data_IF_020883745893
#
_entry.id   IF_020883745893
#
_cell.length_a   1.000
_cell.length_b   1.000
_cell.length_c   1.000
_cell.angle_alpha   90.00
_cell.angle_beta   90.00
_cell.angle_gamma   90.00
#
_symmetry.space_group_name_H-M   'P 1'
#
loop_
_entity.id
_entity.type
_entity.pdbx_description
1 polymer ?
#
# COMPACT_ATOMS: atom_id res chain seq x y z
N UNK A 1 20.78 -15.12 -1.17
CA UNK A 1 19.88 -13.77 -1.40
C UNK A 1 18.59 -13.65 -1.27
N UNK A 2 18.39 -12.72 -0.63
CA UNK A 2 16.68 -12.97 -0.09
C UNK A 2 15.58 -12.77 -1.43
N UNK A 3 14.36 -13.58 -1.38
CA UNK A 3 13.60 -13.57 -2.44
C UNK A 3 12.76 -12.16 -2.42
N UNK A 4 12.88 -11.40 -2.67
CA UNK A 4 12.63 -9.91 -2.19
C UNK A 4 11.42 -9.53 -3.75
N UNK A 5 11.80 -10.02 -5.00
CA UNK A 5 10.95 -10.17 -5.85
C UNK A 5 9.79 -11.20 -5.95
N UNK A 6 9.82 -12.27 -4.77
CA UNK A 6 8.56 -13.08 -4.55
C UNK A 6 7.06 -12.61 -3.90
N UNK A 7 6.62 -12.66 -5.23
CA UNK A 7 4.90 -11.56 -5.06
C UNK A 7 4.19 -13.00 -4.48
N UNK A 8 3.03 -12.26 -4.03
CA UNK A 8 2.18 -13.57 -3.43
C UNK A 8 0.69 -13.48 -4.40
N UNK A 9 0.66 -13.99 -6.08
CA UNK A 9 -0.44 -13.50 -6.64
C UNK A 9 -1.54 -14.40 -6.20
N UNK A 10 -1.40 -15.10 -5.03
CA UNK A 10 -2.65 -15.83 -4.87
C UNK A 10 -3.79 -14.94 -4.42
N UNK A 11 -4.23 -13.97 -4.05
CA UNK A 11 -5.05 -12.53 -3.84
C UNK A 11 -5.18 -11.36 -4.68
N UNK A 12 -6.65 -11.22 -5.31
CA UNK A 12 -6.77 -10.47 -5.81
C UNK A 12 -6.74 -8.82 -5.26
N UNK A 13 -6.75 -9.05 -4.01
CA UNK A 13 -6.60 -7.39 -2.98
C UNK A 13 -5.20 -6.82 -3.42
N UNK A 14 -4.03 -7.49 -3.93
CA UNK A 14 -2.88 -6.70 -3.86
C UNK A 14 -2.38 -6.30 -4.63
N UNK A 15 -3.37 -6.06 -6.09
CA UNK A 15 -3.01 -5.74 -7.12
C UNK A 15 -4.19 -4.34 -7.26
N UNK A 16 -3.06 -3.35 -8.24
CA UNK A 16 -3.81 -2.06 -8.27
C UNK A 16 -3.78 -2.24 -9.72
N UNK A 17 -4.46 -0.81 -10.42
CA UNK A 17 -4.97 -0.61 -12.16
C UNK A 17 -5.66 -1.53 -12.37
N UNK A 18 -7.07 -1.59 -12.41
CA UNK A 18 -7.46 -3.07 -12.48
C UNK A 18 -6.97 -4.28 -12.30
N UNK A 19 -6.35 -4.77 -11.37
CA UNK A 19 -5.69 -5.91 -11.13
C UNK A 19 -4.49 -6.52 -12.42
N UNK A 20 -3.69 -5.61 -12.75
CA UNK A 20 -2.35 -5.93 -13.44
C UNK A 20 -1.63 -5.55 -12.86
N UNK A 21 -1.48 -4.46 -11.79
CA UNK A 21 -0.25 -4.04 -11.05
C UNK A 21 0.06 -4.36 -9.66
N UNK A 22 0.87 -5.39 -9.37
CA UNK A 22 0.68 -5.66 -7.85
C UNK A 22 1.38 -5.33 -6.92
N UNK A 23 0.84 -4.44 -5.86
CA UNK A 23 1.12 -2.96 -5.39
C UNK A 23 2.50 -3.23 -4.62
N UNK A 24 3.28 -4.42 -4.19
CA UNK A 24 4.55 -4.39 -4.29
C UNK A 24 5.57 -3.79 -5.59
N UNK A 25 4.73 -4.30 -6.56
CA UNK A 25 6.00 -3.30 -7.70
C UNK A 25 5.29 -1.83 -8.02
N UNK A 26 4.08 -1.48 -7.81
CA UNK A 26 3.67 0.26 -7.78
C UNK A 26 4.51 0.78 -7.01
N UNK A 27 4.68 0.13 -5.30
CA UNK A 27 5.37 0.84 -4.32
C UNK A 27 6.37 0.95 -4.77
N UNK A 28 7.63 -0.11 -5.59
CA UNK A 28 8.85 0.19 -6.11
C UNK A 28 8.77 1.38 -7.09
N UNK A 29 7.67 1.46 -7.99
CA UNK A 29 7.39 2.68 -9.00
C UNK A 29 7.72 3.46 -8.58
N UNK A 30 6.46 4.15 -7.30
CA UNK A 30 6.24 4.91 -6.62
C UNK A 30 7.70 5.47 -5.32
N UNK A 31 8.67 4.66 -4.93
CA UNK A 31 10.29 5.05 -4.41
C UNK A 31 11.11 5.71 -6.17
N UNK A 32 10.72 4.87 -6.67
CA UNK A 32 11.64 5.43 -8.05
C UNK A 32 11.47 6.90 -8.58
N UNK A 33 10.35 7.08 -8.50
CA UNK A 33 9.57 8.61 -9.04
C UNK A 33 9.66 9.31 -7.57
N UNK A 34 9.69 9.24 -6.37
CA UNK A 34 10.09 10.11 -5.33
C UNK A 34 11.48 10.22 -5.14
N UNK A 35 12.88 9.12 -5.35
CA UNK A 35 13.72 9.87 -5.17
C UNK A 35 14.50 10.13 -6.42
N UNK A 36 13.90 10.24 -7.81
CA UNK A 36 13.95 10.76 -8.76
C UNK A 36 13.45 12.64 -8.50
N UNK A 37 12.50 12.37 -8.08
CA UNK A 37 12.15 14.02 -7.89
C UNK A 37 12.64 14.78 -6.89
N UNK A 38 13.45 13.94 -5.90
CA UNK A 38 14.07 14.03 -4.47
C UNK A 38 15.53 14.92 -5.28
N UNK A 39 15.63 14.27 -6.31
CA UNK A 39 17.57 14.60 -6.81
C UNK A 39 17.27 15.80 -7.93
N UNK A 40 16.08 15.67 -8.32
CA UNK A 40 15.52 16.75 -9.20
C UNK A 40 15.61 18.27 -8.51
N UNK A 41 14.54 17.99 -7.35
CA UNK A 41 14.78 19.30 -6.06
C UNK A 41 16.29 19.55 -5.71
N UNK A 42 16.78 18.72 -5.44
CA UNK A 42 18.17 19.11 -4.99
C UNK A 42 18.94 19.53 -5.97
N UNK A 43 19.45 19.07 -7.08
CA UNK A 43 19.41 19.67 -8.31
C UNK A 43 19.05 21.10 -8.18
N UNK A 44 17.82 21.27 -8.43
CA UNK A 44 17.40 22.83 -8.15
C UNK A 44 17.79 23.86 -7.61
N UNK A 45 17.79 23.20 -6.17
CA UNK A 45 18.43 23.86 -5.02
C UNK A 45 20.04 24.73 -5.57
N UNK A 46 20.92 23.72 -6.25
CA UNK A 46 22.69 23.70 -6.48
C UNK A 46 22.16 24.94 -7.72
N UNK A 47 21.77 24.84 -8.56
CA UNK A 47 21.15 26.09 -9.74
C UNK A 47 20.41 26.96 -9.56
N UNK A 48 20.04 27.71 -8.83
CA UNK A 48 19.24 28.43 -8.57
C UNK A 48 19.96 28.95 -7.34
N UNK A 49 20.64 28.55 -6.42
CA UNK A 49 21.78 29.51 -5.95
C UNK A 49 20.92 29.32 -4.35
N UNK A 50 21.50 29.32 -3.05
CA UNK A 50 21.05 28.94 -1.87
C UNK A 50 20.68 29.83 -1.80
N UNK A 51 19.10 30.45 -1.71
CA UNK A 51 18.43 31.50 -1.05
C UNK A 51 18.21 30.91 0.97
N UNK A 52 18.45 31.65 1.64
CA UNK A 52 18.01 30.93 2.55
C UNK A 52 16.97 30.57 3.17
N UNK A 53 16.96 29.03 3.41
CA UNK A 53 15.12 28.89 3.72
C UNK A 53 14.80 29.56 4.72
N UNK A 54 12.95 29.05 4.90
CA UNK A 54 13.52 29.55 5.96
C UNK A 54 13.29 27.95 6.83
N UNK A 55 12.85 28.67 8.23
CA UNK A 55 13.42 26.91 9.62
C UNK A 55 12.05 25.57 9.01
N UNK A 56 11.04 26.50 8.97
CA UNK A 56 9.94 25.62 8.56
C UNK A 56 10.26 24.72 6.51
N UNK A 57 10.41 25.42 6.02
CA UNK A 57 11.17 24.71 4.40
C UNK A 57 12.38 23.70 4.79
N UNK A 58 13.20 24.44 5.66
CA UNK A 58 14.31 23.30 6.32
C UNK A 58 13.50 22.01 6.86
N UNK A 59 12.69 21.95 7.70
CA UNK A 59 12.16 21.20 8.36
C UNK A 59 11.16 19.93 7.39
N UNK A 60 10.68 20.69 6.63
CA UNK A 60 10.00 20.00 5.38
C UNK A 60 10.80 19.36 4.74
N UNK A 61 12.02 19.95 4.60
CA UNK A 61 12.92 19.01 3.56
C UNK A 61 13.15 17.94 4.22
N UNK A 62 13.70 17.82 5.87
CA UNK A 62 14.35 16.81 6.50
C UNK A 62 13.54 15.77 6.65
N UNK A 63 11.99 16.54 7.07
CA UNK A 63 10.79 15.28 7.09
C UNK A 63 10.88 14.43 5.34
N UNK A 64 10.71 15.11 4.64
CA UNK A 64 10.94 14.46 3.41
C UNK A 64 12.10 13.41 3.06
N UNK A 65 13.15 13.63 3.28
CA UNK A 65 14.19 12.84 3.49
C UNK A 65 13.85 11.10 4.26
N UNK A 66 13.00 11.90 5.70
CA UNK A 66 12.93 10.87 6.65
C UNK A 66 12.00 10.09 5.34
N UNK A 67 10.75 10.25 5.46
CA UNK A 67 9.59 9.22 4.28
C UNK A 67 10.11 8.85 2.99
N UNK A 68 11.64 9.52 2.30
CA UNK A 68 11.54 8.90 1.61
C UNK A 68 13.00 7.44 1.92
N UNK A 69 13.77 7.42 2.86
CA UNK A 69 14.27 6.07 3.30
C UNK A 69 13.34 5.95 4.23
N UNK A 70 12.28 5.64 4.57
CA UNK A 70 11.46 5.38 5.29
C UNK A 70 10.89 4.22 4.43
N UNK A 71 10.43 5.11 3.27
CA UNK A 71 9.73 3.96 2.38
C UNK A 71 11.17 2.84 1.48
N UNK A 72 12.05 3.24 1.34
CA UNK A 72 13.18 2.19 0.45
C UNK A 72 13.29 1.32 1.88
N UNK A 73 13.58 1.17 3.22
CA UNK A 73 13.64 0.34 4.51
C UNK A 73 12.31 -0.60 4.48
N UNK A 74 11.21 -0.31 4.29
CA UNK A 74 9.86 -0.96 4.02
C UNK A 74 9.84 -1.69 2.91
N UNK A 75 10.34 -0.97 1.61
CA UNK A 75 10.08 -2.09 0.99
C UNK A 75 11.56 -3.52 1.25
N UNK A 76 12.64 -3.05 1.69
CA UNK A 76 13.87 -3.88 2.02
C UNK A 76 13.17 -4.97 2.84
N UNK A 77 12.55 -4.56 3.72
CA UNK A 77 12.52 -4.96 5.26
C UNK A 77 11.04 -6.28 5.41
N UNK A 78 10.29 -5.41 3.83
CA UNK A 78 8.87 -5.75 4.24
C UNK A 78 8.21 -5.46 5.43
N UNK A 79 8.22 -4.39 6.13
CA UNK A 79 7.90 -3.41 7.08
C UNK A 79 6.84 -2.65 7.12
N UNK A 80 5.54 -3.06 7.65
CA UNK A 80 4.30 -2.26 7.66
C UNK A 80 4.59 -1.12 8.67
N UNK A 81 5.18 -1.09 9.74
CA UNK A 81 5.52 -0.32 10.62
C UNK A 81 6.16 1.22 9.77
N UNK A 82 7.23 0.39 8.83
CA UNK A 82 8.32 1.83 8.12
C UNK A 82 7.13 2.22 7.02
N UNK A 83 6.11 1.83 6.99
CA UNK A 83 4.98 2.38 5.87
C UNK A 83 4.42 3.29 6.33
N UNK A 84 4.25 3.78 7.70
CA UNK A 84 3.12 4.77 8.21
C UNK A 84 3.58 6.15 8.23
N UNK A 85 5.03 6.88 8.44
CA UNK A 85 5.57 7.91 7.35
C UNK A 85 4.77 8.32 6.35
N UNK A 86 5.22 7.70 5.17
CA UNK A 86 4.71 7.61 3.99
C UNK A 86 2.74 7.74 3.88
N UNK A 87 2.57 7.02 4.57
CA UNK A 87 1.11 6.95 4.83
C UNK A 87 0.61 8.24 5.40
N UNK A 88 1.15 8.81 6.36
CA UNK A 88 0.84 9.99 7.19
C UNK A 88 0.78 10.91 6.46
N UNK A 89 2.08 11.16 5.69
CA UNK A 89 2.69 11.93 4.50
C UNK A 89 1.62 12.47 3.51
N UNK A 90 1.43 11.14 2.86
CA UNK A 90 0.53 10.69 2.12
C UNK A 90 -1.18 11.31 1.95
N UNK A 91 -1.81 10.95 3.16
CA UNK A 91 -2.73 11.15 3.81
C UNK A 91 -2.71 13.14 3.67
N UNK A 92 -2.01 13.59 4.04
CA UNK A 92 -2.08 15.17 4.89
C UNK A 92 -2.00 15.42 3.16
N UNK A 93 -1.27 15.38 2.17
CA UNK A 93 -1.13 15.49 0.79
C UNK A 93 -2.47 15.39 -0.14
N UNK A 94 -3.04 14.42 0.38
CA UNK A 94 -4.34 13.96 -0.34
C UNK A 94 -5.40 14.90 0.25
N UNK A 95 -5.69 15.02 1.35
CA UNK A 95 -6.63 16.31 1.85
C UNK A 95 -6.02 17.47 1.58
N UNK A 96 -5.17 18.14 1.89
CA UNK A 96 -4.94 19.53 0.75
C UNK A 96 -5.47 19.56 -0.43
N UNK A 97 -4.70 18.70 -1.60
CA UNK A 97 -5.50 18.82 -2.30
C UNK A 97 -6.72 18.36 -2.14
N UNK A 98 -7.24 17.60 -1.46
CA UNK A 98 -8.93 17.63 -1.87
C UNK A 98 -9.60 19.51 -1.63
N UNK A 99 -9.35 19.96 -0.62
CA UNK A 99 -9.63 21.30 0.11
C UNK A 99 -9.76 22.31 -1.14
N UNK A 100 -7.87 22.24 -1.76
CA UNK A 100 -7.97 23.06 -2.92
C UNK A 100 -8.39 22.60 -4.34
N UNK A 101 -8.87 21.12 -4.42
CA UNK A 101 -9.76 20.99 -5.25
C UNK A 101 -11.36 21.63 -5.63
N UNK A 102 -12.11 21.52 -4.17
CA UNK A 102 -12.89 22.51 -3.91
C UNK A 102 -13.16 23.58 -3.85
N UNK A 103 -11.97 24.78 -3.58
CA UNK A 103 -11.80 25.54 -3.53
C UNK A 103 -11.95 26.29 -5.20
N UNK A 104 -10.63 25.29 -5.80
CA UNK A 104 -10.35 25.94 -7.25
C UNK A 104 -12.57 25.59 -7.81
N UNK A 105 -13.25 24.23 -7.31
CA UNK A 105 -14.12 24.11 -8.21
C UNK A 105 -15.40 25.45 -7.95
N UNK A 106 -15.28 25.92 -6.68
CA UNK A 106 -16.05 26.89 -6.13
C UNK A 106 -15.48 27.96 -7.12
N UNK A 107 -14.39 28.51 -7.47
CA UNK A 107 -13.65 29.87 -8.35
C UNK A 107 -14.31 29.38 -9.44
N UNK A 108 -14.27 27.97 -10.11
CA UNK A 108 -15.00 27.72 -11.56
C UNK A 108 -16.55 27.90 -11.46
N UNK A 109 -17.14 28.00 -10.44
CA UNK A 109 -18.82 28.43 -10.77
C UNK A 109 -19.07 29.61 -10.16
N UNK A 110 -18.06 30.83 -9.32
CA UNK A 110 -18.17 31.68 -8.46
C UNK A 110 -16.73 32.33 -9.39
N UNK A 111 -16.27 32.85 -10.81
CA UNK A 111 -15.55 33.10 -11.60
C UNK A 111 -14.92 34.63 -10.98
N UNK A 112 -15.87 35.12 -10.26
CA UNK A 112 -15.85 36.90 -9.96
C UNK A 112 -15.47 36.76 -8.33
N UNK A 113 -15.27 35.65 -7.46
CA UNK A 113 -15.37 35.74 -6.61
C UNK A 113 -13.57 36.11 -6.03
N UNK A 114 -13.47 36.84 -4.98
CA UNK A 114 -12.28 37.48 -4.25
C UNK A 114 -11.05 36.35 -4.24
N UNK A 115 -11.49 34.48 -4.07
CA UNK A 115 -10.65 33.76 -4.24
C UNK A 115 -10.29 33.50 -5.30
N UNK A 116 -10.70 33.74 -6.32
CA UNK A 116 -10.38 33.64 -7.71
C UNK A 116 -9.94 34.47 -8.07
N UNK A 117 -9.69 35.40 -8.29
CA UNK A 117 -8.68 36.79 -8.16
C UNK A 117 -7.72 36.01 -8.03
N UNK A 118 -7.20 35.69 -6.68
CA UNK A 118 -5.37 34.87 -6.72
C UNK A 118 -5.20 33.97 -7.39
N UNK A 119 -6.03 33.36 -8.21
CA UNK A 119 -5.62 32.87 -9.69
C UNK A 119 -4.83 33.96 -10.97
N UNK A 120 -5.00 35.38 -10.70
CA UNK A 120 -4.79 36.25 -11.40
C UNK A 120 -3.55 37.00 -11.38
N UNK A 121 -2.64 36.89 -11.62
CA UNK A 121 -1.18 37.77 -10.83
C UNK A 121 -1.48 39.46 -11.76
N UNK A 122 -2.21 39.15 -13.05
CA UNK A 122 -2.13 40.52 -13.34
C UNK A 122 -2.73 41.45 -13.33
N UNK A 123 -2.79 42.25 -11.76
CA UNK A 123 -3.40 43.62 -11.63
C UNK A 123 -3.37 44.72 -12.15
N UNK A 124 -4.46 44.66 -13.31
CA UNK A 124 -4.48 45.64 -14.65
C UNK A 124 -4.94 44.87 -15.62
N UNK A 125 -5.03 43.51 -16.35
CA UNK A 125 -5.21 43.08 -17.41
C UNK A 125 -7.16 42.82 -16.92
N UNK A 126 -7.83 44.23 -18.33
CA UNK A 126 -9.52 43.13 -18.12
C UNK A 126 -9.54 42.05 -18.63
N UNK A 127 -9.39 40.80 -18.48
CA UNK A 127 -9.48 39.39 -18.73
C UNK A 127 -10.94 39.29 -19.28
N UNK A 128 -11.32 38.92 -20.09
CA UNK A 128 -12.39 38.77 -20.71
C UNK A 128 -13.32 37.53 -19.95
N UNK A 129 -14.58 37.71 -19.97
CA UNK A 129 -15.23 35.74 -18.56
C UNK A 129 -14.84 34.61 -19.35
N UNK A 130 -14.58 34.94 -20.78
CA UNK A 130 -14.04 33.14 -21.42
C UNK A 130 -12.78 32.91 -21.28
N UNK A 131 -11.81 33.74 -21.05
CA UNK A 131 -10.74 33.87 -20.76
C UNK A 131 -9.94 33.37 -19.31
N UNK A 132 -11.16 33.87 -18.19
CA UNK A 132 -11.08 34.00 -16.98
C UNK A 132 -11.29 32.13 -16.81
N UNK A 133 -12.49 31.97 -17.41
CA UNK A 133 -13.25 30.47 -17.19
C UNK A 133 -12.13 29.22 -17.91
N UNK A 134 -11.47 29.96 -19.18
CA UNK A 134 -10.86 28.26 -19.65
C UNK A 134 -9.74 28.65 -18.36
N UNK A 135 -8.82 29.73 -18.13
CA UNK A 135 -7.73 29.78 -16.86
C UNK A 135 -8.05 28.78 -16.01
N UNK A 136 -9.20 29.01 -15.12
CA UNK A 136 -10.37 28.32 -14.42
C UNK A 136 -10.12 27.19 -14.15
N UNK A 137 -10.89 26.43 -15.25
CA UNK A 137 -10.70 25.00 -15.95
C UNK A 137 -9.85 24.44 -15.99
N UNK A 138 -8.30 24.94 -16.87
CA UNK A 138 -7.32 24.48 -16.94
C UNK A 138 -6.99 23.82 -15.52
N UNK A 139 -6.65 25.07 -14.65
CA UNK A 139 -6.30 24.65 -13.32
C UNK A 139 -7.10 23.61 -12.37
N UNK A 140 -7.97 23.87 -12.42
CA UNK A 140 -9.39 22.67 -12.28
C UNK A 140 -8.97 21.56 -12.90
N UNK A 141 -8.63 21.33 -14.17
CA UNK A 141 -8.50 19.88 -14.36
C UNK A 141 -6.93 19.71 -14.16
N UNK A 142 -6.28 20.76 -14.22
CA UNK A 142 -4.61 20.21 -13.34
C UNK A 142 -4.52 19.80 -12.44
N UNK A 143 -5.32 20.30 -11.58
CA UNK A 143 -5.13 19.89 -9.84
C UNK A 143 -6.55 18.63 -9.26
N UNK A 144 -7.44 18.50 -10.26
CA UNK A 144 -7.91 17.15 -10.35
C UNK A 144 -7.22 16.10 -10.51
N UNK A 145 -6.22 16.15 -11.68
CA UNK A 145 -5.36 15.04 -12.25
C UNK A 145 -4.65 14.90 -11.00
N UNK A 146 -3.68 15.74 -10.56
CA UNK A 146 -2.44 15.24 -9.35
C UNK A 146 -2.98 15.35 -8.33
N UNK A 147 -4.28 15.16 -8.00
CA UNK A 147 -5.19 15.14 -6.69
C UNK A 147 -5.60 13.28 -7.25
N UNK A 148 -5.75 12.86 -8.33
CA UNK A 148 -5.96 11.81 -8.57
C UNK A 148 -4.78 10.47 -8.29
N UNK A 149 -4.04 11.09 -8.95
CA UNK A 149 -2.75 10.46 -8.71
C UNK A 149 -2.33 10.42 -6.96
N UNK A 150 -2.50 11.29 -6.53
CA UNK A 150 -2.40 11.50 -5.52
C UNK A 150 -2.57 10.52 -4.09
N UNK A 151 -4.15 10.72 -4.55
CA UNK A 151 -5.48 9.52 -4.24
C UNK A 151 -4.71 8.23 -4.61
N UNK A 152 -4.17 7.80 -6.03
CA UNK A 152 -3.32 6.30 -6.22
C UNK A 152 -2.21 6.01 -5.31
N UNK A 153 -1.49 6.64 -5.13
CA UNK A 153 -0.69 6.55 -4.03
C UNK A 153 -0.66 5.83 -2.59
N UNK A 154 -1.99 7.24 -2.55
CA UNK A 154 -2.66 6.62 -0.59
C UNK A 154 -3.03 5.58 -1.00
N UNK A 155 -3.69 4.96 -1.99
CA UNK A 155 -4.09 3.71 -2.27
C UNK A 155 -3.31 2.47 -2.46
N UNK A 156 -2.17 2.61 -2.68
CA UNK A 156 -0.92 2.04 -2.89
C UNK A 156 -0.31 1.85 -1.63
N UNK A 157 -0.30 2.82 -0.76
CA UNK A 157 0.28 3.23 0.51
C UNK A 157 -0.32 2.15 1.41
N UNK A 158 -1.44 2.35 1.32
CA UNK A 158 -2.46 1.12 1.91
C UNK A 158 -2.65 0.22 2.06
N UNK A 159 -2.78 -0.02 0.76
CA UNK A 159 -2.63 -1.58 0.27
C UNK A 159 -1.37 -2.08 0.52
N UNK A 160 -0.15 -1.56 0.37
CA UNK A 160 1.30 -2.50 0.70
C UNK A 160 1.46 -2.27 1.87
N UNK A 161 0.87 -1.62 3.06
CA UNK A 161 0.53 -1.91 4.34
C UNK A 161 -0.05 -3.32 4.57
N UNK A 162 -1.35 -2.99 3.94
CA UNK A 162 -2.46 -4.20 4.87
C UNK A 162 -1.09 -5.66 3.71
N UNK A 163 -0.44 -5.38 2.71
CA UNK A 163 0.23 -6.58 2.32
C UNK A 163 1.37 -7.33 2.99
N UNK A 164 2.16 -6.45 3.48
CA UNK A 164 3.26 -6.49 4.84
C UNK A 164 2.98 -6.68 6.13
N UNK A 165 1.95 -6.62 6.44
CA UNK A 165 0.76 -6.66 7.59
C UNK A 165 0.47 -7.72 7.58
N UNK A 166 0.11 -8.37 6.48
CA UNK A 166 0.00 -9.79 5.67
C UNK A 166 1.09 -10.98 6.14
N UNK A 167 2.03 -10.16 4.95
CA UNK A 167 3.73 -10.83 5.09
C UNK A 167 3.93 -11.45 6.55
N UNK A 168 3.91 -10.36 7.68
CA UNK A 168 4.36 -10.77 8.69
C UNK A 168 3.79 -11.57 9.81
N UNK A 169 2.35 -11.63 9.59
CA UNK A 169 1.89 -13.12 9.89
C UNK A 169 1.70 -13.87 9.63
N UNK A 170 1.71 -13.81 8.60
CA UNK A 170 1.94 -15.36 7.44
C UNK A 170 3.44 -15.99 8.03
N UNK A 171 5.06 -15.15 8.42
CA UNK A 171 5.95 -15.37 8.87
C UNK A 171 5.81 -16.22 10.06
N UNK A 172 4.88 -15.25 10.86
CA UNK A 172 4.48 -15.54 12.62
C UNK A 172 4.19 -16.79 12.48
N UNK A 173 3.07 -17.42 11.90
CA UNK A 173 2.22 -18.32 11.89
C UNK A 173 2.59 -19.67 11.72
N UNK A 174 3.85 -19.39 10.52
CA UNK A 174 4.63 -20.65 10.33
C UNK A 174 5.88 -20.78 10.98
N UNK A 175 6.21 -19.69 11.45
CA UNK A 175 7.15 -20.11 12.64
C UNK A 175 6.39 -21.08 14.34
N UNK A 176 5.29 -20.44 14.46
CA UNK A 176 4.76 -20.87 15.57
C UNK A 176 4.25 -22.31 15.16
N UNK A 177 3.82 -23.02 14.32
CA UNK A 177 3.64 -23.95 13.49
C UNK A 177 5.16 -25.08 13.31
N UNK A 178 5.79 -24.22 13.04
CA UNK A 178 7.21 -24.94 13.42
C UNK A 178 7.50 -25.37 14.85
N UNK A 179 7.17 -24.33 15.94
CA UNK A 179 7.70 -24.36 17.44
C UNK A 179 6.84 -25.53 17.74
N UNK A 180 5.75 -25.59 17.42
CA UNK A 180 4.35 -26.47 18.04
C UNK A 180 5.05 -27.89 17.35
N UNK A 181 5.74 -28.10 16.54
CA UNK A 181 6.45 -29.28 15.75
C UNK A 181 8.08 -29.60 17.06
N UNK A 182 8.72 -28.91 17.56
CA UNK A 182 9.51 -29.21 18.01
C UNK A 182 9.38 -28.86 19.52
N UNK A 183 8.37 -29.33 20.43
CA UNK A 183 7.79 -29.35 21.52
C UNK A 183 9.00 -30.48 22.04
N UNK A 184 9.89 -30.85 22.79
CA UNK A 184 10.36 -32.48 22.41
C UNK A 184 9.68 -33.36 23.41
N UNK A 185 9.56 -34.73 23.08
CA UNK A 185 9.36 -35.63 23.67
C UNK A 185 9.95 -36.02 25.10
N UNK A 186 9.13 -35.16 26.15
CA UNK A 186 9.99 -35.30 27.39
C UNK A 186 8.48 -35.65 28.51
N UNK A 187 7.55 -36.20 27.70
CA UNK A 187 6.06 -36.81 28.56
C UNK A 187 6.35 -37.78 27.84
N UNK A 188 7.44 -38.83 28.10
CA UNK A 188 7.55 -40.18 27.86
C UNK A 188 6.66 -40.64 29.10
N UNK A 189 5.17 -41.09 28.37
CA UNK A 189 4.54 -42.26 29.24
C UNK A 189 5.05 -43.66 29.69
N UNK A 190 6.07 -43.41 29.94
CA UNK A 190 6.55 -44.99 30.71
C UNK A 190 5.17 -45.24 32.02
N UNK A 191 4.92 -46.38 32.00
CA UNK A 191 3.72 -46.88 32.78
C UNK A 191 2.76 -46.95 32.81
N UNK A 192 1.97 -47.41 32.03
CA UNK A 192 0.68 -48.23 31.79
C UNK A 192 0.18 -49.62 31.44
N UNK A 193 -0.33 -50.21 32.06
CA UNK A 193 -0.43 -51.73 32.00
C UNK A 193 -1.35 -51.99 30.80
N UNK A 194 -1.35 -53.42 29.80
CA UNK A 194 -1.52 -53.49 28.05
C UNK A 194 -3.10 -53.44 28.44
N UNK A 195 -3.91 -52.28 28.00
CA UNK A 195 -5.55 -51.84 28.34
C UNK A 195 -5.59 -52.81 26.61
N UNK A 196 -7.04 -53.64 26.36
CA UNK A 196 -7.20 -54.33 26.19
C UNK A 196 -8.13 -53.94 25.24
N UNK A 197 -8.45 -54.52 23.37
CA UNK A 197 -8.95 -53.71 22.50
C UNK A 197 -10.09 -53.24 22.56
N UNK A 198 -9.94 -51.33 22.19
CA UNK A 198 -11.37 -50.65 22.78
C UNK A 198 -12.28 -51.57 21.94
N UNK A 199 -13.82 -51.58 22.10
CA UNK A 199 -14.55 -52.24 20.93
C UNK A 199 -14.83 -50.56 20.30
N UNK A 200 -15.35 -50.35 19.62
CA UNK A 200 -15.51 -49.64 17.92
C UNK A 200 -17.06 -48.97 18.96
N UNK A 201 -17.09 -47.69 19.06
CA UNK A 201 -18.04 -46.80 19.08
C UNK A 201 -17.86 -45.40 20.30
N UNK A 202 -16.66 -44.66 20.17
CA UNK A 202 -17.20 -43.44 20.66
C UNK A 202 -17.72 -42.41 20.14
N UNK A 203 -18.82 -42.12 20.49
CA UNK A 203 -19.91 -40.97 19.81
C UNK A 203 -19.10 -39.63 19.42
N UNK A 204 -19.68 -38.95 18.49
CA UNK A 204 -18.99 -37.84 18.18
C UNK A 204 -19.39 -36.36 18.93
N UNK A 205 -18.25 -36.11 19.68
CA UNK A 205 -18.22 -34.51 20.52
C UNK A 205 -18.82 -34.15 19.54
N UNK A 206 -19.78 -32.72 20.05
CA UNK A 206 -20.49 -31.96 19.81
C UNK A 206 -19.50 -30.54 19.42
N UNK A 207 -19.18 -30.18 20.30
CA UNK A 207 -17.98 -29.48 20.72
C UNK A 207 -16.89 -28.82 19.65
N UNK A 208 -16.74 -29.54 18.34
CA UNK A 208 -15.41 -28.71 17.37
C UNK A 208 -16.57 -29.04 16.22
N UNK A 209 -17.08 -28.14 16.29
CA UNK A 209 -18.03 -27.51 14.43
C UNK A 209 -17.38 -27.42 13.87
N UNK A 210 -16.77 -27.28 12.75
CA UNK A 210 -16.20 -27.45 11.40
C UNK A 210 -15.36 -25.97 10.94
N UNK A 211 -14.51 -26.14 11.53
CA UNK A 211 -13.64 -24.56 10.56
C UNK A 211 -12.57 -25.65 10.00
N UNK A 212 -12.30 -26.65 9.18
CA UNK A 212 -12.00 -27.35 8.37
C UNK A 212 -12.67 -27.61 6.78
N UNK A 213 -12.93 -26.33 5.82
CA UNK A 213 -13.09 -26.24 5.19
C UNK A 213 -11.52 -25.36 4.39
N UNK A 214 -10.43 -26.31 3.87
CA UNK A 214 -9.15 -25.59 2.83
C UNK A 214 -8.25 -27.01 2.35
N UNK A 215 -8.75 -28.38 2.50
CA UNK A 215 -8.15 -29.09 2.26
C UNK A 215 -8.78 -30.10 1.02
N UNK A 216 -10.25 -29.94 0.09
CA UNK A 216 -10.13 -31.03 -0.47
C UNK A 216 -10.23 -30.37 -2.36
N UNK A 217 -9.26 -30.97 -3.43
CA UNK A 217 -9.90 -30.22 -4.65
C UNK A 217 -8.01 -30.22 -5.22
N UNK A 218 -6.97 -30.98 -4.87
CA UNK A 218 -5.76 -31.25 -5.45
C UNK A 218 -5.92 -33.20 -5.69
N UNK A 219 -7.05 -33.31 -6.32
CA UNK A 219 -6.78 -34.56 -7.27
C UNK A 219 -8.16 -35.09 -8.12
N UNK A 220 -7.84 -34.66 -9.43
CA UNK A 220 -9.04 -35.70 -10.44
C UNK A 220 -8.26 -35.32 -12.44
N UNK A 221 -7.21 -36.13 -12.56
CA UNK A 221 -7.22 -36.61 -13.92
C UNK A 221 -6.05 -37.24 -14.28
N UNK A 222 -6.03 -38.64 -13.25
CA UNK A 222 -5.41 -39.51 -14.16
C UNK A 222 -6.49 -40.74 -14.94
N UNK A 223 -5.56 -40.49 -16.02
CA UNK A 223 -6.58 -41.74 -16.78
C UNK A 223 -6.85 -43.40 -16.13
N UNK A 224 -8.25 -43.96 -16.42
CA UNK A 224 -7.66 -45.09 -16.25
C UNK A 224 -7.69 -46.11 -17.95
N UNK A 225 -6.54 -46.42 -17.85
CA UNK A 225 -5.85 -47.23 -19.46
C UNK A 225 -6.76 -48.71 -18.55
N UNK A 226 -7.46 -49.62 -19.41
CA UNK A 226 -8.30 -50.75 -19.54
C UNK A 226 -7.64 -51.84 -20.77
N UNK A 227 -6.68 -52.63 -20.25
CA UNK A 227 -6.32 -53.34 -21.64
C UNK A 227 -7.56 -54.60 -21.03
N UNK A 228 -8.33 -55.10 -22.08
CA UNK A 228 -8.59 -56.53 -22.01
C UNK A 228 -8.69 -56.42 -23.23
N UNK A 229 -7.82 -57.38 -24.20
CA UNK A 229 -8.19 -58.47 -25.02
C UNK A 229 -6.66 -59.29 -24.92
#
# INVERSE_FOLDING_TARGET
MANLFKLNKSQRRFFTCWGKLHVKMAFLVIILVTVFAEILETASYVMVGWHAPSLLTYAIEIWEYIVTISMIVAFIQESSLMMLPFVGQMFVVVVMMLIMFCQILFCVLAPYSSLAEQFFSDAGKYYTLMQREARLLSVFVTVGLFTFVAGWFLNVALATYQYFDYLAMKKTRRVGRANNEQLPVLVQQDALPPQPPAPAQSFPNPNFGNSDDEDEVFQKSQKPGVDIV
#
